data_IF_460527052900
#
_entry.id   IF_460527052900
#
_cell.length_a   1.000
_cell.length_b   1.000
_cell.length_c   1.000
_cell.angle_alpha   90.00
_cell.angle_beta   90.00
_cell.angle_gamma   90.00
#
_symmetry.space_group_name_H-M   'P 1'
#
loop_
_entity.id
_entity.type
_entity.pdbx_description
1 polymer ?
#
# COMPACT_ATOMS: atom_id res chain seq x y z
N UNK A 1 3.15 15.24 3.78
CA UNK A 1 2.07 14.33 4.98
C UNK A 1 1.79 13.28 4.52
N UNK A 2 2.21 12.11 4.75
CA UNK A 2 1.77 10.34 4.54
C UNK A 2 0.40 10.38 4.67
N UNK A 3 -0.53 9.84 3.78
CA UNK A 3 -1.73 9.57 4.51
C UNK A 3 -1.11 8.01 5.20
N UNK A 4 -1.75 7.51 6.17
CA UNK A 4 -2.19 6.55 7.31
C UNK A 4 -2.85 5.51 6.51
N UNK A 5 -2.27 4.40 6.80
CA UNK A 5 -3.05 2.87 6.10
C UNK A 5 -5.12 3.26 6.84
N UNK A 6 -5.36 4.00 7.53
CA UNK A 6 -6.24 4.23 7.76
C UNK A 6 -6.72 5.45 7.16
N UNK A 7 -6.51 6.45 6.74
CA UNK A 7 -6.67 7.53 6.05
C UNK A 7 -7.23 7.03 4.65
N UNK A 8 -6.16 6.38 3.88
CA UNK A 8 -6.30 5.53 2.63
C UNK A 8 -7.66 4.43 2.43
N UNK A 9 -7.81 3.66 3.55
CA UNK A 9 -9.16 2.85 3.86
C UNK A 9 -10.17 3.41 3.84
N UNK A 10 -9.90 4.56 4.55
CA UNK A 10 -11.84 5.67 4.78
C UNK A 10 -11.72 5.97 3.17
N UNK A 11 -10.84 6.56 2.60
CA UNK A 11 -10.87 7.21 1.27
C UNK A 11 -11.45 6.36 0.08
N UNK A 12 -10.95 5.12 -0.13
CA UNK A 12 -10.96 3.80 -0.77
C UNK A 12 -12.45 2.82 -0.25
N UNK A 13 -12.93 3.05 0.90
CA UNK A 13 -14.29 2.85 1.23
C UNK A 13 -13.97 0.93 1.66
N UNK A 14 -13.20 1.21 1.82
CA UNK A 14 -12.83 -0.56 2.20
C UNK A 14 -12.09 -0.59 3.46
N UNK A 15 -11.96 -1.89 4.26
CA UNK A 15 -11.67 -1.80 5.24
C UNK A 15 -9.86 -2.08 5.22
N UNK A 16 -9.32 -1.62 6.56
CA UNK A 16 -7.76 -1.46 6.47
C UNK A 16 -7.37 -2.75 6.18
N UNK A 17 -7.90 -3.88 6.95
CA UNK A 17 -7.31 -5.83 6.20
C UNK A 17 -7.73 -5.81 4.47
N UNK A 18 -8.49 -5.11 4.16
CA UNK A 18 -8.46 -4.98 2.70
C UNK A 18 -7.28 -4.12 1.96
N UNK A 19 -7.06 -2.97 2.44
CA UNK A 19 -6.12 -2.16 2.04
C UNK A 19 -4.94 -3.39 2.04
N UNK A 20 -4.70 -3.62 3.08
CA UNK A 20 -3.35 -4.72 3.13
C UNK A 20 -3.32 -5.96 2.07
N UNK A 21 -4.55 -6.36 1.62
CA UNK A 21 -4.83 -7.64 0.83
C UNK A 21 -4.13 -6.87 -0.50
N UNK A 22 -5.10 -5.74 -0.83
CA UNK A 22 -4.75 -4.86 -1.87
C UNK A 22 -3.21 -4.49 -2.14
N UNK A 23 -2.43 -4.11 -1.09
CA UNK A 23 -1.16 -3.87 -1.00
C UNK A 23 -0.11 -5.26 -1.15
N UNK A 24 -0.58 -6.83 -0.58
CA UNK A 24 -0.14 -7.60 -0.92
C UNK A 24 0.15 -7.99 -1.98
N UNK A 25 -0.88 -8.01 -2.90
CA UNK A 25 -1.49 -8.32 -4.45
C UNK A 25 -0.82 -7.36 -5.58
N UNK A 26 -1.08 -6.08 -4.66
CA UNK A 26 0.27 -4.90 -5.45
C UNK A 26 1.82 -5.47 -5.52
N UNK A 27 2.49 -5.70 -4.89
CA UNK A 27 3.63 -6.17 -4.26
C UNK A 27 4.02 -7.24 -5.12
N UNK A 28 2.98 -8.49 -5.15
CA UNK A 28 3.03 -9.55 -5.83
C UNK A 28 3.16 -9.77 -7.51
N UNK A 29 2.27 -8.57 -8.02
CA UNK A 29 2.22 -8.14 -9.19
C UNK A 29 3.77 -7.27 -9.62
N UNK A 30 4.25 -6.67 -8.49
CA UNK A 30 4.98 -5.74 -9.38
C UNK A 30 6.60 -6.58 -9.02
N UNK A 31 6.30 -8.30 -8.53
CA UNK A 31 7.87 -8.68 -8.09
C UNK A 31 8.36 -8.19 -6.94
N UNK A 32 8.03 -7.46 -5.92
CA UNK A 32 8.41 -6.83 -4.57
C UNK A 32 8.87 -7.52 -3.81
N UNK A 33 9.54 -7.23 -3.33
CA UNK A 33 10.13 -8.38 -1.91
C UNK A 33 9.40 -7.78 -0.83
N UNK A 34 9.10 -8.79 0.47
CA UNK A 34 8.75 -8.47 1.78
C UNK A 34 9.42 -6.92 2.77
N UNK A 35 11.01 -7.51 2.25
CA UNK A 35 11.39 -6.62 3.11
C UNK A 35 11.20 -4.36 2.26
N UNK A 36 10.95 -4.79 1.38
CA UNK A 36 10.67 -3.34 0.37
C UNK A 36 9.39 -2.75 1.37
N UNK A 37 9.96 -1.38 1.62
CA UNK A 37 8.59 -0.94 2.03
C UNK A 37 7.30 0.02 0.90
N UNK A 38 6.55 -0.61 0.31
CA UNK A 38 5.85 -0.56 -0.97
C UNK A 38 5.51 0.72 -0.92
N UNK A 39 5.55 1.84 0.47
CA UNK A 39 4.75 3.29 0.69
C UNK A 39 5.77 4.36 0.02
N UNK A 40 7.27 3.83 0.56
CA UNK A 40 8.49 4.56 0.09
C UNK A 40 8.50 3.86 -1.83
N UNK A 41 8.42 2.77 -2.07
CA UNK A 41 8.89 2.54 -3.32
C UNK A 41 7.76 3.38 -4.17
N UNK A 42 6.44 3.21 -3.81
CA UNK A 42 5.23 4.24 -4.78
C UNK A 42 6.04 5.39 -4.92
N UNK A 43 6.74 6.65 -3.47
CA UNK A 43 7.15 7.89 -3.48
C UNK A 43 8.09 8.04 -4.02
N UNK A 44 8.88 7.20 -4.01
CA UNK A 44 10.02 7.41 -4.95
C UNK A 44 10.08 7.85 -6.45
N UNK A 45 9.49 7.76 -7.16
CA UNK A 45 8.70 7.88 -8.73
C UNK A 45 8.97 9.38 -8.65
N UNK A 46 9.32 10.35 -8.07
CA UNK A 46 9.17 11.60 -8.52
C UNK A 46 11.03 12.39 -8.67
#
# INVERSE_FOLDING_TARGET
MNLSSKEIALLLGISVRGLENHRYRLRKKMGLDIDINLSEFLMSTN
#
